data_IF_105307823208
#
_entry.id   IF_105307823208
#
_cell.length_a   1.000
_cell.length_b   1.000
_cell.length_c   1.000
_cell.angle_alpha   90.00
_cell.angle_beta   90.00
_cell.angle_gamma   90.00
#
_symmetry.space_group_name_H-M   'P 1'
#
loop_
_entity.id
_entity.type
_entity.pdbx_description
1 polymer ?
#
# COMPACT_ATOMS: atom_id res chain seq x y z
N UNK A 1 28.03 0.82 -24.02
CA UNK A 1 27.03 0.40 -23.34
C UNK A 1 27.81 -0.28 -21.51
N UNK A 2 27.40 0.52 -20.24
CA UNK A 2 28.15 0.26 -19.45
C UNK A 2 26.80 -0.50 -18.92
N UNK A 3 27.20 -1.80 -18.44
CA UNK A 3 26.18 -2.88 -17.30
C UNK A 3 26.80 -1.84 -15.97
N UNK A 4 25.59 -0.89 -15.58
CA UNK A 4 25.30 -0.69 -13.91
C UNK A 4 25.28 -1.91 -13.48
N UNK A 5 26.53 -1.73 -12.53
CA UNK A 5 26.71 -2.92 -11.30
C UNK A 5 24.91 -2.11 -10.38
N UNK A 6 23.90 -2.72 -10.32
CA UNK A 6 23.26 -2.68 -9.19
C UNK A 6 23.40 -2.33 -7.98
N UNK A 7 23.99 -1.07 -7.85
CA UNK A 7 24.38 -1.06 -6.18
C UNK A 7 23.83 -0.90 -5.45
N UNK A 8 23.70 -1.65 -4.60
CA UNK A 8 22.92 -2.09 -3.43
C UNK A 8 23.14 -1.08 -2.05
N UNK A 9 23.47 0.04 -2.42
CA UNK A 9 23.07 1.79 -2.12
C UNK A 9 22.22 1.63 -1.19
N UNK A 10 21.87 1.37 0.32
CA UNK A 10 20.85 1.49 0.84
C UNK A 10 20.32 2.59 1.52
N UNK A 11 21.50 3.92 1.52
CA UNK A 11 21.12 5.35 1.70
C UNK A 11 20.67 6.16 0.41
N UNK A 12 21.10 5.82 -0.73
CA UNK A 12 19.97 5.97 -2.03
C UNK A 12 18.54 5.49 -2.09
N UNK A 13 18.29 4.51 -1.65
CA UNK A 13 16.65 3.74 -1.33
C UNK A 13 16.40 4.83 -0.22
N UNK A 14 17.32 5.16 0.55
CA UNK A 14 16.30 5.72 1.49
C UNK A 14 15.84 7.37 0.64
N UNK A 15 16.69 8.04 0.21
CA UNK A 15 16.56 9.19 -0.16
C UNK A 15 15.18 9.37 -1.24
N UNK A 16 15.53 8.22 -2.00
CA UNK A 16 14.31 8.21 -2.57
C UNK A 16 12.97 7.86 -2.00
N UNK A 17 12.97 6.78 -1.17
CA UNK A 17 11.98 6.60 -0.29
C UNK A 17 11.11 7.80 0.36
N UNK A 18 12.07 8.84 0.79
CA UNK A 18 11.64 9.99 1.29
C UNK A 18 11.30 10.93 0.36
N UNK A 19 11.56 11.27 -0.77
CA UNK A 19 11.38 11.94 -1.55
C UNK A 19 9.78 12.05 -2.24
N UNK A 20 9.69 10.27 -2.41
CA UNK A 20 8.53 9.63 -2.83
C UNK A 20 7.57 9.92 -1.86
N UNK A 21 7.49 9.90 -0.16
CA UNK A 21 6.93 10.35 0.88
C UNK A 21 6.74 12.00 1.02
N UNK A 22 7.33 12.90 -0.11
CA UNK A 22 7.14 14.28 -0.07
C UNK A 22 7.62 14.84 1.20
N UNK A 23 8.89 14.35 1.75
CA UNK A 23 9.95 14.45 2.94
C UNK A 23 10.71 15.15 2.76
N UNK A 24 11.00 15.97 3.71
CA UNK A 24 12.14 16.55 3.33
C UNK A 24 13.48 16.48 4.25
N UNK A 25 15.06 16.53 4.12
CA UNK A 25 15.60 16.11 4.75
C UNK A 25 15.42 16.58 6.63
N UNK A 26 15.19 17.74 6.62
CA UNK A 26 14.89 18.28 7.93
C UNK A 26 14.15 17.70 8.36
N UNK A 27 13.08 17.21 7.66
CA UNK A 27 11.58 16.39 8.41
C UNK A 27 11.93 15.02 9.22
N UNK A 28 12.84 14.47 8.18
CA UNK A 28 13.02 12.92 8.45
C UNK A 28 14.21 13.47 9.76
N UNK A 29 14.83 14.38 9.48
CA UNK A 29 16.37 14.79 10.76
C UNK A 29 15.19 14.49 12.07
N UNK A 30 14.59 15.23 12.69
CA UNK A 30 13.26 16.01 13.66
C UNK A 30 13.02 14.69 14.08
N UNK A 31 12.39 13.70 12.90
CA UNK A 31 11.57 12.25 13.50
C UNK A 31 12.65 11.41 13.89
N UNK A 32 13.87 11.42 13.31
CA UNK A 32 15.09 10.88 13.87
C UNK A 32 15.87 11.48 15.64
N UNK A 33 15.25 12.49 16.09
CA UNK A 33 16.23 13.31 17.08
C UNK A 33 17.46 13.48 16.17
N UNK A 34 17.83 13.86 15.22
CA UNK A 34 19.08 13.90 14.63
C UNK A 34 19.03 15.44 13.96
N UNK A 35 20.36 15.72 13.06
CA UNK A 35 20.98 16.54 12.43
C UNK A 35 20.35 16.53 10.74
N UNK A 36 20.11 17.30 10.12
CA UNK A 36 19.99 17.43 8.87
C UNK A 36 21.15 16.88 8.06
N UNK A 37 22.40 17.44 8.77
CA UNK A 37 23.39 16.80 8.04
C UNK A 37 23.90 14.92 8.49
N UNK A 38 23.36 14.69 9.22
CA UNK A 38 23.70 13.27 9.49
C UNK A 38 22.51 12.45 9.00
N UNK A 39 21.41 12.91 8.66
CA UNK A 39 20.79 12.63 7.30
C UNK A 39 21.24 12.24 6.09
N UNK A 40 21.69 13.57 5.39
CA UNK A 40 22.89 13.57 4.56
C UNK A 40 23.79 12.57 4.22
N UNK A 41 24.49 12.54 5.79
CA UNK A 41 25.15 11.32 5.46
C UNK A 41 24.92 9.80 5.28
N UNK A 42 23.79 9.68 6.10
CA UNK A 42 22.97 8.49 5.85
C UNK A 42 22.34 7.96 4.82
N UNK A 43 21.96 8.96 3.80
CA UNK A 43 21.68 8.88 2.40
C UNK A 43 22.82 8.54 1.62
N UNK A 44 23.83 9.21 1.60
CA UNK A 44 25.41 8.93 1.10
C UNK A 44 25.70 7.74 1.09
N UNK A 45 25.46 6.92 2.13
CA UNK A 45 26.33 5.81 2.76
C UNK A 45 26.13 4.55 2.23
N UNK A 46 26.33 3.84 1.52
CA UNK A 46 26.19 2.39 0.85
C UNK A 46 25.48 1.41 1.79
N UNK A 47 26.05 1.47 3.27
CA UNK A 47 25.32 0.72 4.13
C UNK A 47 24.83 1.29 5.40
N UNK A 48 24.16 0.75 5.92
CA UNK A 48 23.74 0.97 7.66
C UNK A 48 23.41 0.54 8.46
N UNK A 49 24.11 0.67 9.33
CA UNK A 49 23.66 -0.87 11.05
C UNK A 49 22.42 -0.85 10.34
N UNK A 50 21.57 -1.84 11.11
CA UNK A 50 20.46 -2.71 10.73
C UNK A 50 19.14 -2.02 12.13
N UNK A 51 20.36 -1.68 13.15
CA UNK A 51 19.41 -0.58 14.06
C UNK A 51 18.81 0.61 13.74
N UNK A 52 19.61 1.28 13.16
CA UNK A 52 19.43 2.55 12.70
C UNK A 52 18.44 2.80 11.17
N UNK A 53 18.88 1.44 10.54
CA UNK A 53 17.86 1.26 9.41
C UNK A 53 16.60 0.98 9.91
N UNK A 54 16.43 0.46 10.56
CA UNK A 54 15.03 0.02 11.78
C UNK A 54 14.31 1.15 12.25
N UNK A 55 15.34 2.48 12.80
CA UNK A 55 14.77 3.65 13.00
C UNK A 55 14.22 4.58 12.27
N UNK A 56 15.09 4.50 10.85
CA UNK A 56 14.69 4.92 9.70
C UNK A 56 13.64 4.93 8.93
N UNK A 57 13.26 3.49 9.13
CA UNK A 57 12.35 2.69 8.44
C UNK A 57 10.82 2.76 9.30
N UNK A 58 11.11 3.19 10.60
CA UNK A 58 9.99 3.53 11.11
C UNK A 58 9.34 5.45 10.91
N UNK A 59 10.83 6.04 10.74
CA UNK A 59 10.45 7.64 10.83
C UNK A 59 9.54 7.52 9.40
N UNK A 60 10.18 6.27 8.54
CA UNK A 60 9.77 7.09 6.89
C UNK A 60 8.17 6.50 6.93
N UNK A 61 7.51 5.32 7.89
CA UNK A 61 6.29 4.30 8.02
C UNK A 61 6.38 3.20 6.78
N UNK A 62 7.70 2.69 6.86
CA UNK A 62 8.28 1.69 6.00
C UNK A 62 8.50 0.37 6.73
N UNK A 63 8.65 -1.04 6.07
CA UNK A 63 9.01 -1.71 6.64
C UNK A 63 10.86 -1.99 6.34
N UNK A 64 11.78 -2.17 7.27
CA UNK A 64 13.25 -2.72 6.78
C UNK A 64 13.67 -3.01 5.60
N UNK A 65 12.59 -3.85 5.61
CA UNK A 65 12.57 -5.37 4.24
C UNK A 65 11.92 -4.32 2.68
N UNK A 66 11.19 -3.47 2.79
CA UNK A 66 11.09 -2.50 2.09
C UNK A 66 12.02 -1.67 1.40
N UNK A 67 12.78 -0.91 2.21
CA UNK A 67 14.03 -0.43 1.93
C UNK A 67 14.83 -0.74 1.43
N UNK A 68 15.38 -2.45 2.08
CA UNK A 68 16.30 -3.27 1.23
C UNK A 68 15.93 -3.79 -0.07
N UNK A 69 14.75 -3.78 -0.05
CA UNK A 69 14.09 -4.63 -1.69
C UNK A 69 13.86 -3.55 -2.37
N UNK A 70 14.03 -2.42 -2.08
CA UNK A 70 13.21 -1.11 -2.72
C UNK A 70 14.03 -0.99 -4.38
N UNK A 71 13.45 -1.49 -5.22
CA UNK A 71 13.81 -1.17 -6.65
C UNK A 71 12.86 0.32 -7.54
N UNK A 72 13.31 1.15 -7.90
CA UNK A 72 12.37 2.41 -8.62
C UNK A 72 11.71 2.14 -9.36
N UNK A 73 12.39 1.25 -10.99
CA UNK A 73 11.41 0.30 -11.78
C UNK A 73 10.05 -0.12 -11.57
N UNK A 74 10.37 -0.84 -9.92
CA UNK A 74 9.17 -1.75 -9.88
C UNK A 74 8.22 -1.02 -9.16
N UNK A 75 8.65 -0.15 -8.65
CA UNK A 75 7.22 0.73 -7.81
C UNK A 75 6.82 1.93 -8.77
N UNK A 76 7.15 2.08 -9.95
CA UNK A 76 6.07 2.52 -11.26
C UNK A 76 5.55 1.43 -11.37
N UNK A 77 5.26 0.61 -11.42
CA UNK A 77 4.05 -0.55 -11.31
C UNK A 77 3.78 -0.80 -10.17
N UNK A 78 4.05 -0.35 -9.25
CA UNK A 78 3.06 -0.32 -7.97
C UNK A 78 2.32 0.73 -7.83
N UNK A 79 2.54 1.96 -7.85
CA UNK A 79 2.32 3.02 -8.12
C UNK A 79 1.03 2.74 -9.00
N UNK A 80 1.37 2.18 -10.30
CA UNK A 80 0.25 2.44 -11.39
C UNK A 80 -1.31 1.02 -10.63
N UNK A 81 -0.62 0.37 -9.81
CA UNK A 81 -1.52 -0.72 -9.56
C UNK A 81 -2.08 -0.12 -7.97
N UNK A 82 -1.09 0.64 -7.87
CA UNK A 82 -1.74 1.15 -6.58
C UNK A 82 -3.31 2.61 -6.94
N UNK A 83 -3.21 3.01 -7.98
CA UNK A 83 -4.69 4.13 -8.59
C UNK A 83 -5.27 3.07 -9.54
N UNK A 84 -4.80 1.96 -10.03
CA UNK A 84 -5.82 1.53 -11.05
C UNK A 84 -6.34 0.21 -10.01
N UNK A 85 -6.02 -0.02 -8.78
CA UNK A 85 -6.59 -1.49 -8.01
C UNK A 85 -7.36 -1.08 -6.77
N UNK A 86 -7.92 0.19 -6.49
CA UNK A 86 -9.16 0.16 -5.84
C UNK A 86 -9.81 -0.57 -5.69
N UNK A 87 -10.13 -1.98 -6.87
CA UNK A 87 -10.50 -3.37 -6.32
C UNK A 87 -9.73 -4.47 -7.10
N UNK A 88 -9.76 -5.13 -5.94
CA UNK A 88 -9.25 -6.62 -6.02
C UNK A 88 -7.71 -7.20 -6.39
N UNK A 89 -7.64 -7.50 -4.89
CA UNK A 89 -6.96 -8.82 -4.77
C UNK A 89 -5.82 -8.87 -6.13
N UNK A 90 -4.12 -8.96 -5.49
CA UNK A 90 -2.98 -9.71 -6.20
C UNK A 90 -2.02 -9.18 -6.03
N UNK A 91 -1.30 -9.29 -4.52
CA UNK A 91 -0.08 -9.74 -4.33
C UNK A 91 0.15 -10.23 -2.93
N UNK A 92 0.49 -11.33 -2.79
CA UNK A 92 0.52 -11.82 -1.61
C UNK A 92 2.03 -11.84 -1.13
N UNK A 93 2.26 -11.44 0.14
CA UNK A 93 3.25 -11.89 0.86
C UNK A 93 3.82 -11.09 2.00
N UNK A 94 3.53 -9.72 2.00
CA UNK A 94 4.57 -9.01 3.10
C UNK A 94 3.83 -8.14 4.00
N UNK A 95 2.74 -7.89 3.67
CA UNK A 95 1.97 -7.20 4.77
C UNK A 95 0.72 -7.67 4.57
N UNK A 96 -0.10 -8.03 5.80
CA UNK A 96 -1.58 -8.48 6.78
C UNK A 96 -1.81 -6.94 7.19
N UNK A 97 -2.88 -6.29 6.58
CA UNK A 97 -4.02 -5.59 7.01
C UNK A 97 -5.07 -6.54 6.57
N UNK A 98 -5.76 -6.42 7.96
CA UNK A 98 -6.91 -7.13 8.18
C UNK A 98 -7.78 -7.90 7.21
N UNK A 99 -7.34 -9.86 8.16
CA UNK A 99 -8.34 -10.51 7.80
C UNK A 99 -10.03 -10.17 7.91
N UNK A 100 -10.25 -9.17 6.42
CA UNK A 100 -11.27 -9.75 5.98
C UNK A 100 -11.77 -11.04 5.77
N UNK A 101 -12.68 -11.77 6.94
CA UNK A 101 -13.13 -13.42 7.23
C UNK A 101 -14.07 -13.87 5.31
N UNK A 102 -14.06 -12.31 5.18
CA UNK A 102 -15.41 -12.34 4.04
C UNK A 102 -14.78 -11.75 2.51
N UNK A 103 -15.60 -12.79 1.52
CA UNK A 103 -15.35 -12.39 0.33
C UNK A 103 -16.26 -11.29 0.00
N UNK A 104 -15.75 -9.96 -0.43
CA UNK A 104 -16.55 -8.98 -0.77
C UNK A 104 -17.66 -9.61 -2.12
N UNK A 105 -17.42 -10.32 -2.75
CA UNK A 105 -18.25 -10.83 -3.86
C UNK A 105 -19.22 -11.41 -3.12
N UNK A 106 -19.09 -12.31 -3.10
CA UNK A 106 -20.10 -13.13 -1.67
C UNK A 106 -21.38 -12.32 -1.11
N UNK A 107 -20.82 -11.11 -0.63
CA UNK A 107 -21.76 -10.03 -0.05
C UNK A 107 -22.54 -9.32 -1.14
N UNK A 108 -22.06 -8.97 -2.26
CA UNK A 108 -22.62 -8.30 -2.96
C UNK A 108 -23.53 -9.34 -4.10
N UNK A 109 -23.16 -11.10 -3.58
CA UNK A 109 -24.52 -11.66 -4.32
C UNK A 109 -25.44 -11.88 -3.37
N UNK A 110 -25.49 -12.40 -2.57
CA UNK A 110 -26.29 -12.08 -1.19
C UNK A 110 -27.36 -10.64 -1.18
N UNK A 111 -26.78 -9.88 -1.68
CA UNK A 111 -27.35 -8.95 -1.75
C UNK A 111 -28.69 -8.54 -2.77
N UNK A 112 -28.10 -9.02 -3.93
CA UNK A 112 -28.75 -9.36 -5.32
C UNK A 112 -29.68 -10.40 -4.94
N UNK A 113 -29.26 -11.60 -4.50
CA UNK A 113 -30.68 -12.42 -4.20
C UNK A 113 -31.81 -11.74 -3.35
N UNK A 114 -31.56 -11.01 -2.42
CA UNK A 114 -32.49 -10.44 -1.59
C UNK A 114 -33.07 -9.51 -2.05
N UNK A 115 -32.81 -8.77 -2.75
CA UNK A 115 -32.88 -7.62 -3.56
C UNK A 115 -34.22 -8.41 -4.56
N UNK A 116 -33.88 -9.61 -5.62
CA UNK A 116 -34.46 -10.14 -6.36
C UNK A 116 -35.96 -10.94 -5.22
N UNK A 117 -35.74 -11.29 -4.37
CA UNK A 117 -36.98 -11.73 -3.60
C UNK A 117 -37.69 -10.55 -3.65
N UNK A 118 -37.44 -9.41 -2.74
CA UNK A 118 -38.06 -8.27 -2.63
C UNK A 118 -38.78 -7.91 -3.94
N UNK A 119 -38.15 -7.83 -4.60
CA UNK A 119 -38.99 -7.17 -6.27
C UNK A 119 -40.21 -8.41 -6.04
N UNK A 120 -39.97 -9.77 -6.15
CA UNK A 120 -41.36 -10.97 -6.09
C UNK A 120 -42.14 -10.52 -5.12
N UNK A 121 -41.57 -10.38 -4.00
CA UNK A 121 -42.71 -10.37 -3.31
C UNK A 121 -43.35 -8.91 -3.45
N UNK A 122 -42.72 -7.92 -3.46
CA UNK A 122 -43.83 -6.42 -4.48
C UNK A 122 -44.68 -6.90 -5.25
N UNK A 123 -44.49 -7.51 -6.44
CA UNK A 123 -45.41 -7.82 -7.62
C UNK A 123 -46.20 -8.87 -7.06
N UNK A 124 -45.84 -10.06 -6.36
CA UNK A 124 -47.11 -10.85 -5.80
C UNK A 124 -48.29 -10.05 -4.93
N UNK A 125 -47.64 -9.17 -4.06
CA UNK A 125 -48.58 -8.10 -3.29
C UNK A 125 -49.20 -7.76 -4.11
N UNK A 126 -48.72 -6.90 -5.14
CA UNK A 126 -49.76 -6.28 -6.21
C UNK A 126 -50.85 -6.79 -7.08
N UNK A 127 -49.83 -7.83 -7.38
CA UNK A 127 -50.73 -8.95 -8.00
C UNK A 127 -52.02 -9.09 -7.02
N UNK A 128 -51.89 -9.44 -6.09
CA UNK A 128 -53.12 -9.61 -4.97
C UNK A 128 -54.08 -8.42 -4.79
N UNK A 129 -53.70 -7.54 -4.73
CA UNK A 129 -54.41 -5.85 -4.99
C UNK A 129 -55.25 -6.14 -5.86
N UNK A 130 -54.79 -6.45 -7.50
CA UNK A 130 -55.15 -6.37 -8.57
C UNK A 130 -56.32 -6.97 -9.04
N UNK A 131 -55.93 -8.47 -7.99
CA UNK A 131 -57.48 -9.32 -8.05
C UNK A 131 -58.84 -9.33 -7.28
N UNK A 132 -58.59 -8.53 -6.01
CA UNK A 132 -59.39 -8.14 -4.89
C UNK A 132 -59.97 -6.87 -5.64
N UNK A 133 -59.57 -6.64 -7.20
CA UNK A 133 -60.54 -5.60 -7.47
C UNK A 133 -61.56 -5.52 -8.35
#
# INVERSE_FOLDING_TARGET
>A
MSTATKSNHIGRKISRIRELRDMKQEALAQALGTSQQTVSTIENSETIDDAKLAEVAKALGVSVEAIKNFNEENMISYFNNFYDNSTSNGVNGIFSPSHCSFNPIDKVVELFERLVQAEKEKVEYLEKLLKEK
#
